data_IF_503599892665
#
_entry.id   IF_503599892665
#
_cell.length_a   1.000
_cell.length_b   1.000
_cell.length_c   1.000
_cell.angle_alpha   90.00
_cell.angle_beta   90.00
_cell.angle_gamma   90.00
#
_symmetry.space_group_name_H-M   'P 1'
#
loop_
_entity.id
_entity.type
_entity.pdbx_description
1 polymer ?
#
# COMPACT_ATOMS: atom_id res chain seq x y z
N UNK A 1 -11.31 -35.83 -1.66
CA UNK A 1 -10.67 -34.35 -1.51
C UNK A 1 -11.81 -33.48 -0.80
N UNK A 2 -11.58 -32.91 0.19
CA UNK A 2 -12.31 -31.82 0.48
C UNK A 2 -11.68 -30.26 0.36
N UNK A 3 -12.19 -29.47 -0.80
CA UNK A 3 -11.71 -28.27 -1.04
C UNK A 3 -12.44 -27.37 0.34
N UNK A 4 -11.14 -27.19 0.84
CA UNK A 4 -10.89 -26.31 2.31
C UNK A 4 -12.33 -24.55 1.57
N UNK A 5 -13.49 -24.54 1.68
CA UNK A 5 -13.79 -23.48 1.80
C UNK A 5 -12.99 -22.62 2.67
N UNK A 6 -12.68 -21.25 2.14
CA UNK A 6 -11.43 -20.74 2.54
C UNK A 6 -12.46 -19.76 3.67
N UNK A 7 -12.61 -19.68 5.16
CA UNK A 7 -12.99 -18.98 5.99
C UNK A 7 -12.69 -17.52 6.03
N UNK A 8 -13.54 -16.50 6.06
CA UNK A 8 -13.41 -15.13 5.71
C UNK A 8 -12.16 -14.69 6.87
N UNK A 9 -11.47 -15.62 7.70
CA UNK A 9 -10.36 -15.40 8.23
C UNK A 9 -9.29 -15.80 7.78
N UNK A 10 -9.57 -16.89 6.82
CA UNK A 10 -8.19 -17.40 6.09
C UNK A 10 -7.94 -16.03 4.88
N UNK A 11 -9.01 -15.25 4.09
CA UNK A 11 -8.92 -14.69 3.22
C UNK A 11 -8.37 -13.26 3.75
N UNK A 12 -8.68 -13.05 4.66
CA UNK A 12 -8.27 -11.63 5.88
C UNK A 12 -6.11 -12.30 5.63
N UNK A 13 -6.20 -13.20 6.38
CA UNK A 13 -4.67 -13.92 6.54
C UNK A 13 -4.19 -13.76 5.33
N UNK A 14 -4.73 -14.24 3.95
CA UNK A 14 -3.79 -14.13 2.98
C UNK A 14 -3.26 -13.25 2.21
N UNK A 15 -4.70 -11.98 2.79
CA UNK A 15 -4.34 -10.64 1.81
C UNK A 15 -3.77 -9.89 2.63
N UNK A 16 -3.21 -9.83 4.47
CA UNK A 16 -2.14 -9.71 5.28
C UNK A 16 -1.02 -10.10 4.83
N UNK A 17 -0.51 -11.49 4.57
CA UNK A 17 1.20 -12.02 4.33
C UNK A 17 0.92 -11.48 2.53
N UNK A 18 0.33 -11.33 1.74
CA UNK A 18 0.65 -11.84 0.51
C UNK A 18 0.87 -9.96 -0.11
N UNK A 19 0.21 -9.29 0.57
CA UNK A 19 0.27 -7.88 0.50
C UNK A 19 -1.10 -7.67 -1.18
N UNK A 20 -1.52 -8.46 -1.48
CA UNK A 20 -2.01 -8.57 -2.83
C UNK A 20 -3.66 -8.18 -2.72
N UNK A 21 -4.11 -7.28 -3.47
CA UNK A 21 -5.35 -7.29 -3.13
C UNK A 21 -6.61 -9.18 -3.75
N UNK A 22 -7.47 -9.07 -2.70
CA UNK A 22 -8.46 -10.19 -3.23
C UNK A 22 -9.96 -9.55 -3.96
N UNK A 23 -10.09 -10.05 -4.62
CA UNK A 23 -11.22 -9.60 -5.62
C UNK A 23 -12.48 -11.02 -4.90
N UNK A 24 -13.43 -10.42 -4.37
CA UNK A 24 -14.98 -11.20 -3.78
C UNK A 24 -15.67 -10.75 -5.05
N UNK A 25 -16.31 -12.11 -6.02
CA UNK A 25 -17.30 -11.54 -6.90
C UNK A 25 -18.67 -12.26 -6.59
N UNK A 26 -19.73 -11.45 -6.45
CA UNK A 26 -21.02 -11.92 -6.25
C UNK A 26 -22.03 -11.46 -6.92
N UNK A 27 -22.32 -12.45 -7.99
CA UNK A 27 -23.54 -11.70 -9.14
C UNK A 27 -22.62 -10.85 -9.86
N UNK A 28 -23.44 -9.46 -9.45
CA UNK A 28 -23.06 -8.88 -10.30
C UNK A 28 -22.26 -7.78 -9.75
N UNK A 29 -21.87 -8.06 -8.49
CA UNK A 29 -21.02 -6.97 -7.94
C UNK A 29 -19.90 -7.76 -7.16
N UNK A 30 -18.94 -6.75 -7.69
CA UNK A 30 -17.45 -6.97 -7.00
C UNK A 30 -17.08 -6.47 -5.68
N UNK A 31 -16.01 -7.18 -4.60
CA UNK A 31 -15.52 -6.36 -3.68
C UNK A 31 -13.99 -6.71 -3.84
N UNK A 32 -13.40 -5.55 -3.62
CA UNK A 32 -12.24 -5.43 -3.38
C UNK A 32 -11.19 -5.48 -2.03
N UNK A 33 -10.90 -6.74 -1.60
CA UNK A 33 -10.62 -6.54 -0.29
C UNK A 33 -9.06 -5.81 -0.34
N UNK A 34 -8.22 -5.32 0.58
CA UNK A 34 -6.99 -4.59 0.96
C UNK A 34 -6.75 -5.02 2.65
N UNK A 35 -5.48 -5.47 2.78
CA UNK A 35 -5.00 -4.87 4.28
C UNK A 35 -4.63 -3.26 4.40
N UNK A 36 -5.14 -3.29 5.32
CA UNK A 36 -4.93 -1.69 5.91
C UNK A 36 -3.81 -0.56 5.95
N UNK A 37 -2.61 -1.54 5.92
CA UNK A 37 -1.50 -0.80 5.03
C UNK A 37 -1.31 -0.22 3.68
N UNK A 38 -1.80 -1.82 2.97
CA UNK A 38 -2.05 -1.37 1.45
C UNK A 38 -2.91 -0.08 1.31
N UNK A 39 -4.23 0.06 1.66
CA UNK A 39 -5.30 0.97 1.77
C UNK A 39 -4.33 2.22 1.93
N UNK A 40 -4.07 2.29 3.00
CA UNK A 40 -3.34 3.85 3.77
C UNK A 40 -2.28 4.38 2.69
N UNK A 41 -1.47 3.24 2.21
CA UNK A 41 -0.02 3.52 1.31
C UNK A 41 -0.86 4.56 0.03
N UNK A 42 -1.93 3.23 -0.74
CA UNK A 42 -2.82 4.13 -1.70
C UNK A 42 -2.90 5.37 -1.56
N UNK A 43 -3.84 5.67 -0.51
CA UNK A 43 -4.39 7.23 0.22
C UNK A 43 -3.35 7.87 0.52
N UNK A 44 -2.36 7.62 0.94
CA UNK A 44 -0.84 8.43 0.89
C UNK A 44 -0.28 8.88 -0.48
N UNK A 45 -0.20 8.04 -1.06
CA UNK A 45 0.10 8.09 -2.91
C UNK A 45 -0.80 8.85 -3.66
N UNK A 46 -1.96 8.99 -3.30
CA UNK A 46 -2.93 9.31 -3.83
C UNK A 46 -2.98 11.15 -3.63
N UNK A 47 -2.84 11.25 -2.14
CA UNK A 47 -2.40 12.68 -1.26
C UNK A 47 -1.42 13.16 -2.30
N UNK A 48 -0.04 12.41 -1.91
CA UNK A 48 0.97 13.18 -2.81
C UNK A 48 0.87 13.21 -4.26
N UNK A 49 -0.19 12.44 -4.67
CA UNK A 49 -0.14 12.66 -6.20
C UNK A 49 -0.81 14.18 -6.87
N UNK A 50 -2.12 14.67 -5.66
CA UNK A 50 -2.89 15.56 -6.00
C UNK A 50 -2.90 16.76 -6.23
N UNK A 51 -1.62 17.05 -5.42
CA UNK A 51 -0.37 18.48 -5.85
C UNK A 51 0.74 17.96 -6.79
N UNK A 52 0.64 18.54 -7.71
CA UNK A 52 1.74 18.07 -8.94
C UNK A 52 2.73 18.27 -8.46
N UNK A 53 3.10 19.46 -7.12
CA UNK A 53 4.29 20.28 -6.91
C UNK A 53 5.35 19.18 -5.79
N UNK A 54 4.29 18.60 -5.50
CA UNK A 54 4.85 17.62 -4.50
C UNK A 54 5.69 16.04 -5.09
N UNK A 55 4.67 15.91 -5.85
CA UNK A 55 5.40 14.70 -6.64
C UNK A 55 6.57 15.01 -7.58
N UNK A 56 6.83 16.39 -8.06
CA UNK A 56 7.73 17.18 -8.82
C UNK A 56 8.62 17.01 -7.79
N UNK A 57 9.30 17.79 -6.64
CA UNK A 57 9.78 18.15 -5.76
C UNK A 57 10.23 16.87 -5.29
N UNK A 58 9.23 15.68 -4.67
CA UNK A 58 9.96 14.28 -4.64
C UNK A 58 11.02 13.75 -5.65
N UNK A 59 10.71 13.59 -6.61
CA UNK A 59 11.10 13.09 -7.66
C UNK A 59 12.73 14.11 -7.96
N UNK A 60 12.74 15.51 -7.92
CA UNK A 60 13.82 16.20 -7.89
C UNK A 60 15.01 15.66 -6.98
N UNK A 61 14.37 15.66 -5.62
CA UNK A 61 15.23 15.34 -4.63
C UNK A 61 15.61 14.15 -4.24
N UNK A 62 15.08 13.23 -4.76
CA UNK A 62 15.58 11.54 -5.10
C UNK A 62 16.99 11.79 -5.75
N UNK A 63 17.31 12.76 -6.76
CA UNK A 63 18.32 12.99 -6.95
C UNK A 63 19.83 13.80 -6.67
N UNK A 64 19.34 14.43 -5.74
CA UNK A 64 19.58 15.39 -5.32
C UNK A 64 21.21 14.46 -3.94
N UNK A 65 22.38 15.16 -4.21
CA UNK A 65 23.40 14.80 -3.38
C UNK A 65 23.09 13.87 -1.92
N UNK A 66 23.93 13.18 -1.12
CA UNK A 66 23.90 12.71 -0.11
C UNK A 66 23.99 13.82 1.04
N UNK A 67 25.01 14.77 0.71
CA UNK A 67 25.44 15.90 1.45
C UNK A 67 23.79 16.63 1.75
N UNK A 68 23.08 16.66 0.92
CA UNK A 68 21.58 17.64 1.73
C UNK A 68 21.02 16.74 1.96
N UNK A 69 21.23 16.01 2.93
CA UNK A 69 20.33 14.76 3.41
C UNK A 69 21.00 15.23 4.95
N UNK A 70 20.29 15.35 5.95
CA UNK A 70 20.96 15.09 7.51
C UNK A 70 21.42 13.53 7.51
N UNK A 71 22.33 13.10 7.93
CA UNK A 71 22.56 11.88 8.76
C UNK A 71 21.75 11.40 9.53
N UNK A 72 21.51 10.39 10.09
CA UNK A 72 20.70 10.18 10.66
C UNK A 72 21.21 10.44 12.28
N UNK A 73 20.25 12.08 13.00
CA UNK A 73 21.03 12.70 14.14
C UNK A 73 20.17 11.34 15.11
N UNK A 74 21.59 10.94 15.73
CA UNK A 74 21.31 9.97 16.49
C UNK A 74 20.47 9.72 17.62
N UNK A 75 18.89 9.68 17.72
CA UNK A 75 17.88 9.61 18.47
C UNK A 75 17.53 8.51 19.02
N UNK A 76 18.63 8.32 20.13
CA UNK A 76 18.39 7.35 20.77
C UNK A 76 17.15 6.76 21.45
#
# INVERSE_FOLDING_TARGET
MFCKCDDFYSLMDKTIKSHTPITINHNNKNVVMLNEEGYLSICETLYLKSDSNFTDELVRRKNDPKSEFVDDIGIQ
#
